data_IF_330008312237
#
_entry.id   IF_330008312237
#
_cell.length_a   1.000
_cell.length_b   1.000
_cell.length_c   1.000
_cell.angle_alpha   90.00
_cell.angle_beta   90.00
_cell.angle_gamma   90.00
#
_symmetry.space_group_name_H-M   'P 1'
#
loop_
_entity.id
_entity.type
_entity.pdbx_description
1 polymer ?
#
# COMPACT_ATOMS: atom_id res chain seq x y z
N UNK A 1 0.41 7.64 20.31
CA UNK A 1 1.07 9.06 20.45
C UNK A 1 1.65 9.16 18.67
N UNK A 2 2.23 8.79 18.62
CA UNK A 2 3.05 8.76 17.06
C UNK A 2 2.18 9.39 16.25
N UNK A 3 1.08 8.66 15.71
CA UNK A 3 -0.15 8.63 15.04
C UNK A 3 -0.92 10.25 15.17
N UNK A 4 -1.20 10.66 16.35
CA UNK A 4 -1.33 12.34 16.49
C UNK A 4 0.07 13.06 16.42
N UNK A 5 1.08 12.71 16.70
CA UNK A 5 1.77 13.72 15.98
C UNK A 5 2.15 13.79 14.39
N UNK A 6 1.47 12.76 13.80
CA UNK A 6 1.89 12.45 12.29
C UNK A 6 0.59 13.13 11.63
N UNK A 7 -0.50 12.87 11.83
CA UNK A 7 -1.72 14.03 11.61
C UNK A 7 -1.21 15.39 12.05
N UNK A 8 -1.12 16.06 12.51
CA UNK A 8 -0.88 17.08 13.34
C UNK A 8 0.13 17.83 12.24
N UNK A 9 1.05 16.99 11.86
CA UNK A 9 2.31 17.19 10.68
C UNK A 9 1.55 17.34 9.35
N UNK A 10 0.85 16.35 9.32
CA UNK A 10 -0.27 16.76 7.88
C UNK A 10 -1.12 18.04 8.05
N UNK A 11 -1.72 18.46 8.90
CA UNK A 11 -2.27 19.51 8.71
C UNK A 11 -1.46 20.43 8.88
N UNK A 12 -0.88 21.07 9.91
CA UNK A 12 -0.22 22.39 9.94
C UNK A 12 1.59 21.88 10.21
N UNK A 13 2.45 21.95 9.61
CA UNK A 13 3.65 21.69 9.72
C UNK A 13 4.60 22.65 10.69
N UNK A 14 4.02 23.95 10.06
CA UNK A 14 4.97 24.92 10.97
C UNK A 14 4.42 25.18 12.74
N UNK A 15 3.13 25.04 12.91
CA UNK A 15 2.44 24.94 14.06
C UNK A 15 3.02 24.04 15.11
N UNK A 16 2.71 22.34 14.20
CA UNK A 16 3.46 21.21 14.97
C UNK A 16 4.80 21.66 15.59
N UNK A 17 5.83 22.35 14.60
CA UNK A 17 7.46 22.16 15.02
C UNK A 17 7.44 23.65 16.26
N UNK A 18 6.69 24.80 16.25
CA UNK A 18 6.54 25.47 17.39
C UNK A 18 5.91 24.68 18.63
N UNK A 19 4.88 24.07 18.58
CA UNK A 19 4.49 23.15 19.63
C UNK A 19 5.93 21.86 20.39
N UNK A 20 7.23 22.05 19.84
CA UNK A 20 8.16 20.82 20.08
C UNK A 20 8.26 19.40 19.87
N UNK A 21 7.33 19.34 18.42
CA UNK A 21 6.91 18.04 17.71
C UNK A 21 8.53 18.47 16.50
N UNK A 22 9.14 17.43 16.92
CA UNK A 22 10.07 17.13 16.13
C UNK A 22 9.62 16.32 14.74
N UNK A 23 9.62 17.47 13.60
CA UNK A 23 8.74 17.32 12.85
C UNK A 23 9.46 16.90 11.33
N UNK A 24 10.66 16.87 11.46
CA UNK A 24 11.83 15.73 10.65
C UNK A 24 11.85 14.52 11.39
N UNK A 25 11.67 14.40 12.88
CA UNK A 25 12.08 12.74 13.27
C UNK A 25 10.64 12.01 12.78
N UNK A 26 9.26 12.58 13.17
CA UNK A 26 7.93 11.96 12.35
C UNK A 26 8.03 11.87 11.33
N UNK A 27 8.23 12.70 10.68
CA UNK A 27 8.67 12.42 8.98
C UNK A 27 9.38 11.35 8.15
N UNK A 28 10.72 10.95 9.32
CA UNK A 28 11.76 10.61 8.64
C UNK A 28 10.76 8.82 9.32
N UNK A 29 10.35 8.51 10.56
CA UNK A 29 9.46 7.55 10.93
C UNK A 29 8.77 7.37 9.89
N UNK A 30 7.63 7.92 9.62
CA UNK A 30 6.62 7.00 8.46
C UNK A 30 7.48 7.08 7.19
N UNK A 31 8.58 7.66 6.50
CA UNK A 31 8.44 7.13 5.55
C UNK A 31 9.60 5.95 5.59
N UNK A 32 10.38 5.78 6.44
CA UNK A 32 11.09 4.49 6.59
C UNK A 32 10.53 3.48 6.76
N UNK A 33 9.26 3.69 7.58
CA UNK A 33 7.93 2.55 7.48
C UNK A 33 7.49 2.47 6.49
N UNK A 34 6.91 3.78 5.28
CA UNK A 34 6.13 3.24 3.95
C UNK A 34 7.21 2.54 2.76
N UNK A 35 8.27 3.08 2.81
CA UNK A 35 9.47 2.74 1.92
C UNK A 35 10.31 1.46 2.24
N UNK A 36 9.92 0.70 3.76
CA UNK A 36 10.48 -0.36 4.09
C UNK A 36 9.36 -1.27 3.57
N UNK A 37 7.74 -1.36 3.73
CA UNK A 37 7.17 -2.44 3.41
C UNK A 37 6.97 -2.24 1.91
N UNK A 38 6.91 -0.44 1.42
CA UNK A 38 7.04 -0.95 -0.54
C UNK A 38 7.98 -1.45 -0.76
N UNK A 39 9.80 -1.96 -0.26
CA UNK A 39 10.82 -2.35 -0.32
C UNK A 39 10.49 -3.99 -0.28
N UNK A 40 10.01 -4.43 0.67
CA UNK A 40 9.17 -5.98 1.11
C UNK A 40 8.67 -6.25 -0.22
N UNK A 41 7.41 -5.61 -0.46
CA UNK A 41 6.56 -5.85 -1.76
C UNK A 41 7.38 -5.80 -2.60
N UNK A 42 8.06 -5.33 -3.19
CA UNK A 42 9.15 -5.24 -4.17
C UNK A 42 9.59 -6.57 -4.53
N UNK A 43 10.71 -6.49 -3.14
CA UNK A 43 11.58 -8.04 -3.08
C UNK A 43 10.01 -9.18 -3.20
N UNK A 44 9.33 -9.30 -2.56
CA UNK A 44 7.98 -10.93 -2.86
C UNK A 44 7.82 -10.37 -4.23
N UNK A 45 7.67 -9.31 -5.00
CA UNK A 45 7.14 -9.47 -6.52
C UNK A 45 7.99 -9.85 -7.59
N UNK A 46 9.52 -9.95 -6.89
CA UNK A 46 10.32 -10.42 -7.70
C UNK A 46 10.79 -11.81 -7.95
N UNK A 47 10.19 -12.21 -6.82
CA UNK A 47 10.22 -13.67 -7.00
C UNK A 47 8.84 -14.60 -8.12
N UNK A 48 7.74 -13.87 -7.95
CA UNK A 48 7.08 -14.54 -8.49
C UNK A 48 6.58 -14.27 -10.03
N UNK A 49 7.51 -12.72 -10.55
CA UNK A 49 7.49 -12.74 -12.18
C UNK A 49 8.86 -12.28 -12.73
N UNK A 50 8.44 -12.45 -14.35
CA UNK A 50 10.02 -12.11 -14.88
C UNK A 50 10.25 -10.43 -14.80
N UNK A 51 10.95 -9.86 -14.14
CA UNK A 51 11.38 -8.44 -14.67
C UNK A 51 11.42 -7.85 -15.30
N UNK A 52 10.01 -7.23 -15.86
CA UNK A 52 10.07 -6.54 -17.27
C UNK A 52 9.41 -5.07 -17.19
N UNK A 53 9.97 -4.32 -18.46
CA UNK A 53 9.03 -3.05 -18.31
C UNK A 53 7.90 -3.05 -17.99
N UNK A 54 6.90 -3.91 -18.58
CA UNK A 54 5.57 -4.20 -18.57
C UNK A 54 5.05 -4.20 -17.27
N UNK A 55 5.48 -4.85 -16.47
CA UNK A 55 5.22 -5.84 -14.97
C UNK A 55 4.05 -4.46 -14.14
N UNK A 56 5.14 -3.11 -14.28
CA UNK A 56 4.50 -2.11 -13.86
C UNK A 56 2.77 -1.00 -14.41
N UNK A 57 3.41 -1.59 -15.58
CA UNK A 57 1.76 -1.10 -15.90
C UNK A 57 0.55 -1.94 -15.67
N UNK A 58 0.87 -3.35 -15.71
CA UNK A 58 -0.29 -4.15 -15.32
C UNK A 58 -0.14 -4.50 -13.85
N UNK A 59 0.59 -4.12 -13.07
CA UNK A 59 0.16 -4.43 -11.79
C UNK A 59 0.05 -2.82 -10.96
N UNK A 60 0.34 -2.06 -11.55
CA UNK A 60 -0.20 -0.86 -10.83
C UNK A 60 -1.92 -0.34 -11.28
N UNK A 61 -2.33 -1.11 -12.24
CA UNK A 61 -3.77 -0.97 -12.76
C UNK A 61 -4.42 -1.73 -11.33
N UNK A 62 -4.07 -2.98 -10.65
CA UNK A 62 -4.89 -3.63 -10.01
C UNK A 62 -4.57 -3.16 -8.62
N UNK A 63 -3.32 -2.70 -8.38
CA UNK A 63 -2.76 -1.94 -6.78
C UNK A 63 -3.75 -0.82 -6.52
N UNK A 64 -3.91 -0.25 -7.95
CA UNK A 64 -4.87 0.73 -7.86
C UNK A 64 -6.32 0.79 -7.42
N UNK A 65 -6.98 -0.33 -7.90
CA UNK A 65 -8.41 -0.93 -7.85
C UNK A 65 -8.59 -1.57 -6.54
N UNK A 66 -7.83 -2.22 -5.91
CA UNK A 66 -7.59 -2.84 -4.69
C UNK A 66 -7.84 -1.53 -3.73
N UNK A 67 -7.21 0.15 -3.96
CA UNK A 67 -6.67 1.02 -2.37
C UNK A 67 -8.13 1.35 -3.33
N UNK A 68 -8.60 1.71 -3.82
CA UNK A 68 -10.11 2.24 -4.68
C UNK A 68 -11.32 1.41 -4.05
N UNK A 69 -11.13 0.15 -3.95
CA UNK A 69 -12.40 -1.01 -3.49
C UNK A 69 -12.15 -0.29 -2.04
N UNK A 70 -10.80 -0.63 -1.57
CA UNK A 70 -10.93 -0.70 -0.20
C UNK A 70 -10.97 0.50 0.95
N UNK A 71 -10.99 2.00 -0.27
CA UNK A 71 -11.69 2.93 0.68
C UNK A 71 -10.25 4.06 0.79
N UNK A 72 -10.03 5.10 -0.04
CA UNK A 72 -9.51 6.37 0.46
C UNK A 72 -9.34 6.57 1.51
N UNK A 73 -7.88 6.41 2.15
CA UNK A 73 -7.16 6.77 3.36
C UNK A 73 -7.32 5.78 4.43
N UNK A 74 -8.19 4.55 4.34
CA UNK A 74 -8.39 3.81 5.19
C UNK A 74 -7.40 2.63 4.99
N UNK A 75 -6.20 2.41 6.01
CA UNK A 75 -5.30 1.27 5.44
C UNK A 75 -5.70 -0.37 5.69
N UNK A 76 -6.92 -0.53 7.16
CA UNK A 76 -7.89 -1.47 7.10
C UNK A 76 -8.63 -2.04 5.98
N UNK A 77 -9.22 -1.31 4.84
CA UNK A 77 -10.25 -1.22 4.41
C UNK A 77 -9.19 -1.85 3.13
N UNK A 78 -7.95 -1.22 2.50
CA UNK A 78 -7.33 -1.51 1.53
C UNK A 78 -6.61 -3.52 2.02
N UNK A 79 -6.75 -3.64 3.20
CA UNK A 79 -5.72 -4.82 3.33
C UNK A 79 -6.93 -5.60 3.40
N UNK A 80 -8.00 -5.78 3.66
CA UNK A 80 -9.21 -6.72 3.63
C UNK A 80 -9.87 -6.69 1.95
N UNK A 81 -9.73 -5.59 1.04
CA UNK A 81 -9.72 -5.45 -0.44
C UNK A 81 -8.48 -5.93 -0.65
N UNK A 82 -7.10 -5.96 -0.64
CA UNK A 82 -6.77 -6.78 -1.35
C UNK A 82 -6.49 -8.43 -1.01
N UNK A 83 -6.64 -8.92 0.08
CA UNK A 83 -7.22 -10.26 0.82
C UNK A 83 -8.36 -10.74 -0.06
N UNK A 84 -9.35 -9.91 -0.06
CA UNK A 84 -10.69 -10.40 -0.46
C UNK A 84 -10.78 -10.83 -2.24
N UNK A 85 -10.08 -9.42 -2.96
CA UNK A 85 -9.91 -9.40 -4.24
C UNK A 85 -8.52 -10.80 -4.72
N UNK A 86 -8.03 -10.81 -4.05
CA UNK A 86 -6.64 -11.93 -4.39
C UNK A 86 -7.31 -13.15 -4.07
N UNK A 87 -7.99 -13.33 -3.20
CA UNK A 87 -8.57 -15.02 -2.76
C UNK A 87 -10.11 -14.98 -3.98
N UNK A 88 -10.50 -14.08 -4.13
CA UNK A 88 -11.72 -14.14 -5.26
C UNK A 88 -11.22 -14.55 -6.70
N UNK A 89 -10.05 -13.95 -6.98
CA UNK A 89 -8.83 -14.36 -8.09
C UNK A 89 -8.73 -15.61 -8.06
N UNK A 90 -8.17 -15.65 -7.36
CA UNK A 90 -7.37 -17.04 -7.51
C UNK A 90 -9.22 -18.68 -7.19
N UNK A 91 -9.83 -18.23 -6.69
CA UNK A 91 -11.43 -18.94 -6.21
C UNK A 91 -11.92 -19.13 -8.25
N UNK A 92 -11.93 -17.72 -8.44
CA UNK A 92 -12.81 -17.31 -9.95
C UNK A 92 -11.85 -17.95 -11.23
N UNK A 93 -10.39 -18.06 -11.21
CA UNK A 93 -9.60 -19.14 -11.69
C UNK A 93 -9.54 -20.51 -11.80
N UNK A 94 -10.14 -20.94 -10.01
CA UNK A 94 -10.50 -22.34 -10.22
C UNK A 94 -11.53 -23.10 -10.39
N UNK A 95 -12.97 -21.86 -10.87
CA UNK A 95 -14.07 -21.80 -11.17
C UNK A 95 -14.16 -21.80 -12.91
N UNK A 96 -13.60 -20.96 -13.28
CA UNK A 96 -13.52 -20.54 -14.53
C UNK A 96 -12.39 -21.18 -15.64
N UNK A 97 -11.83 -21.12 -15.04
CA UNK A 97 -10.00 -22.08 -15.73
C UNK A 97 -9.87 -23.33 -15.77
N UNK A 98 -10.56 -24.55 -16.21
CA UNK A 98 -10.44 -25.52 -16.90
C UNK A 98 -11.09 -25.12 -17.98
N UNK A 99 -11.16 -23.91 -18.62
CA UNK A 99 -11.76 -24.06 -20.24
C UNK A 99 -10.97 -22.55 -20.62
N UNK A 100 -10.02 -21.97 -19.93
CA UNK A 100 -9.44 -21.20 -20.94
C UNK A 100 -7.65 -21.22 -20.55
N UNK A 101 -7.33 -22.18 -20.09
CA UNK A 101 -5.79 -22.59 -20.43
C UNK A 101 -5.42 -22.97 -21.42
#
# INVERSE_FOLDING_TARGET
RLGLFVRGVTQNRPIAACMGVNTARVDTYAFALGSGIAGLAGCALSQVGNVGPDLGQSYIVDSFMVVVLGGVGQLAGTVYAALGLGVLNKLLEGWTGAVLA
#
